data_IF_271620071632
#
_entry.id   IF_271620071632
#
_cell.length_a   1.000
_cell.length_b   1.000
_cell.length_c   1.000
_cell.angle_alpha   90.00
_cell.angle_beta   90.00
_cell.angle_gamma   90.00
#
_symmetry.space_group_name_H-M   'P 1'
#
loop_
_entity.id
_entity.type
_entity.pdbx_description
1 polymer ?
#
# COMPACT_ATOMS: atom_id res chain seq x y z
N UNK A 1 38.48 13.17 -7.02
CA UNK A 1 37.60 12.19 -6.47
C UNK A 1 37.11 13.02 -5.11
N UNK A 2 35.94 13.24 -4.65
CA UNK A 2 35.60 13.81 -3.58
C UNK A 2 35.16 12.70 -2.50
N UNK A 3 35.59 11.73 -1.72
CA UNK A 3 34.97 11.11 -0.96
C UNK A 3 33.72 11.79 -0.25
N UNK A 4 32.73 11.28 -0.53
CA UNK A 4 31.29 12.14 0.21
C UNK A 4 31.45 11.46 1.84
N UNK A 5 31.45 12.06 2.28
CA UNK A 5 31.16 11.95 4.14
C UNK A 5 29.78 10.95 4.30
N UNK A 6 30.51 10.10 4.82
CA UNK A 6 29.24 8.87 5.20
C UNK A 6 28.07 9.75 6.18
N UNK A 7 26.97 9.60 5.90
CA UNK A 7 25.77 10.17 6.39
C UNK A 7 25.93 9.68 8.10
N UNK A 8 25.92 10.62 9.05
CA UNK A 8 25.68 10.61 10.45
C UNK A 8 24.13 10.47 11.24
N UNK A 9 24.13 9.72 11.38
CA UNK A 9 22.49 8.92 11.97
C UNK A 9 22.47 10.71 12.85
N UNK A 10 21.34 11.00 12.83
CA UNK A 10 20.33 11.59 14.43
C UNK A 10 20.68 11.11 15.36
N UNK A 11 20.72 11.46 16.61
CA UNK A 11 20.61 10.94 17.94
C UNK A 11 19.69 11.99 18.76
N UNK A 12 18.52 11.40 19.73
CA UNK A 12 17.86 12.23 20.61
C UNK A 12 18.68 11.98 21.59
N UNK A 13 18.67 12.73 23.09
CA UNK A 13 18.56 12.24 24.48
C UNK A 13 16.99 11.80 25.10
N UNK A 14 16.87 11.18 25.68
CA UNK A 14 15.70 10.86 26.53
C UNK A 14 14.40 11.80 26.85
N UNK A 15 15.61 12.85 27.56
CA UNK A 15 15.11 14.43 27.81
C UNK A 15 14.43 14.60 26.64
N UNK A 16 15.06 14.59 25.38
CA UNK A 16 14.76 15.64 24.13
C UNK A 16 13.14 14.69 23.71
N UNK A 17 13.28 13.87 23.98
CA UNK A 17 11.50 13.02 23.53
C UNK A 17 10.88 13.06 24.74
N UNK A 18 11.22 13.04 25.89
CA UNK A 18 10.08 13.36 26.75
C UNK A 18 9.32 14.64 27.24
N UNK A 19 10.38 15.95 27.25
CA UNK A 19 10.03 17.61 26.81
C UNK A 19 9.41 17.76 25.48
N UNK A 20 9.26 16.52 24.53
CA UNK A 20 8.91 17.31 23.26
C UNK A 20 6.95 17.28 22.85
N UNK A 21 6.58 18.45 23.42
CA UNK A 21 5.08 18.43 23.32
C UNK A 21 4.55 18.41 21.74
N UNK A 22 5.23 18.43 20.62
CA UNK A 22 4.90 18.52 19.37
C UNK A 22 3.71 17.45 18.92
N UNK A 23 2.48 17.78 17.95
CA UNK A 23 1.40 17.03 17.70
C UNK A 23 2.07 15.70 16.94
N UNK A 24 1.37 14.63 17.53
CA UNK A 24 1.69 13.74 16.71
C UNK A 24 1.07 13.78 15.26
N UNK A 25 1.94 13.31 14.58
CA UNK A 25 1.97 13.07 12.63
C UNK A 25 0.37 12.90 12.41
N UNK A 26 -0.59 13.06 11.47
CA UNK A 26 -1.85 12.67 11.25
C UNK A 26 -1.45 11.67 10.65
N UNK A 27 -2.73 10.40 11.13
CA UNK A 27 -2.48 9.04 10.14
C UNK A 27 -3.08 9.22 9.06
N UNK A 28 -2.01 8.52 8.27
CA UNK A 28 -3.24 8.39 6.69
C UNK A 28 -4.18 7.60 6.94
N UNK A 29 -4.37 6.36 7.98
CA UNK A 29 -5.51 5.79 8.34
C UNK A 29 -5.81 5.30 9.62
N UNK A 30 -6.42 6.45 10.15
CA UNK A 30 -7.28 6.05 11.76
C UNK A 30 -7.83 4.85 12.19
N UNK A 31 -7.44 4.70 13.27
CA UNK A 31 -6.97 5.09 14.61
C UNK A 31 -5.48 4.43 14.46
N UNK A 32 -4.52 5.23 14.30
CA UNK A 32 -2.83 4.78 13.73
C UNK A 32 -3.40 3.23 12.89
N UNK A 33 -3.93 2.66 12.19
CA UNK A 33 -4.11 1.84 11.44
C UNK A 33 -2.38 1.83 10.26
N UNK A 34 -2.35 2.72 9.79
CA UNK A 34 -1.30 3.44 8.67
C UNK A 34 -0.47 4.71 9.04
N UNK A 35 0.31 4.96 9.41
CA UNK A 35 0.73 6.41 9.58
C UNK A 35 1.67 6.53 8.21
N UNK A 36 2.08 7.92 8.22
CA UNK A 36 2.76 8.55 7.32
C UNK A 36 4.04 7.58 7.44
N UNK A 37 4.60 7.49 6.17
CA UNK A 37 5.49 6.51 6.27
C UNK A 37 5.05 4.84 6.55
N UNK A 38 4.76 4.76 7.36
CA UNK A 38 4.17 3.61 7.67
C UNK A 38 4.03 2.44 6.49
N UNK A 39 4.38 0.53 6.72
CA UNK A 39 3.95 -0.32 6.78
C UNK A 39 3.25 -1.29 7.55
N UNK A 40 2.06 -1.49 6.49
CA UNK A 40 1.58 -2.85 6.91
C UNK A 40 1.10 -4.00 5.83
N UNK A 41 1.17 -5.11 7.17
CA UNK A 41 1.12 -6.38 6.12
C UNK A 41 0.14 -7.04 6.69
N UNK A 42 -0.90 -7.97 5.41
CA UNK A 42 -2.03 -8.56 5.41
C UNK A 42 -1.57 -9.74 5.84
N UNK A 43 -1.28 -10.41 7.30
CA UNK A 43 -0.77 -11.95 6.74
C UNK A 43 -2.23 -12.95 7.03
N UNK A 44 -1.84 -14.08 6.69
CA UNK A 44 -3.56 -14.88 6.68
C UNK A 44 -3.44 -16.08 5.79
N UNK A 45 -4.24 -17.32 6.38
CA UNK A 45 -4.08 -18.29 5.14
C UNK A 45 -4.65 -18.23 4.02
N UNK A 46 -4.70 -18.99 2.75
CA UNK A 46 -4.90 -19.03 1.41
C UNK A 46 -6.52 -18.89 1.39
N UNK A 47 -6.87 -17.74 0.68
CA UNK A 47 -8.26 -17.88 0.66
C UNK A 47 -9.02 -17.56 1.59
N UNK A 48 -8.61 -16.79 3.00
CA UNK A 48 -9.72 -16.58 3.71
C UNK A 48 -10.36 -15.08 4.04
N UNK A 49 -9.94 -14.26 2.45
CA UNK A 49 -10.61 -13.02 1.68
C UNK A 49 -9.80 -11.82 2.06
N UNK A 50 -8.32 -12.48 2.02
CA UNK A 50 -7.72 -10.86 2.26
C UNK A 50 -7.35 -9.87 1.15
N UNK A 51 -7.51 -10.48 0.00
CA UNK A 51 -7.58 -9.27 -0.83
C UNK A 51 -8.82 -8.90 -1.22
N UNK A 52 -10.34 -9.40 -0.52
CA UNK A 52 -11.61 -8.66 -0.73
C UNK A 52 -11.85 -7.47 0.52
N UNK A 53 -11.21 -7.80 1.29
CA UNK A 53 -10.80 -7.18 2.82
C UNK A 53 -10.33 -5.86 2.21
N UNK A 54 -9.20 -6.31 1.16
CA UNK A 54 -7.90 -5.26 1.06
C UNK A 54 -8.76 -3.92 -0.07
N UNK A 55 -9.03 -5.08 -0.85
CA UNK A 55 -9.82 -3.65 -2.37
C UNK A 55 -11.17 -3.02 -1.51
N UNK A 56 -12.51 -3.72 -0.71
CA UNK A 56 -12.90 -2.80 0.22
C UNK A 56 -12.69 -2.37 0.89
N UNK A 57 -11.58 -2.16 1.55
CA UNK A 57 -11.17 -1.05 2.48
C UNK A 57 -10.70 0.09 1.77
N UNK A 58 -9.68 -0.24 0.82
CA UNK A 58 -8.70 0.87 0.11
C UNK A 58 -9.66 1.78 -0.64
N UNK A 59 -11.05 0.96 -1.37
CA UNK A 59 -12.02 1.65 -1.76
C UNK A 59 -12.59 2.45 -0.88
N UNK A 60 -13.02 2.42 0.38
CA UNK A 60 -13.51 3.36 1.32
C UNK A 60 -12.46 4.28 1.42
N UNK A 61 -11.16 4.09 1.48
CA UNK A 61 -10.28 5.14 1.65
C UNK A 61 -10.12 5.99 1.02
N UNK A 62 -10.13 5.83 -0.60
CA UNK A 62 -10.51 6.34 -1.75
C UNK A 62 -11.43 7.53 -1.88
N UNK A 63 -12.49 6.58 -1.27
CA UNK A 63 -13.93 7.40 -1.31
C UNK A 63 -13.77 8.73 -0.51
N UNK A 64 -13.05 8.57 0.95
CA UNK A 64 -12.57 8.99 1.80
C UNK A 64 -14.03 8.71 3.19
N UNK A 65 -14.21 7.44 2.84
CA UNK A 65 -15.26 6.88 3.71
C UNK A 65 -14.28 6.26 5.08
N UNK A 66 -15.40 5.91 6.00
CA UNK A 66 -14.90 5.08 7.02
C UNK A 66 -15.61 3.69 6.78
N UNK A 67 -14.59 2.39 6.56
CA UNK A 67 -14.50 1.02 7.05
C UNK A 67 -14.76 0.06 7.87
N UNK A 68 -15.42 -0.14 8.89
CA UNK A 68 -14.78 -0.75 10.01
C UNK A 68 -14.39 0.13 11.09
N UNK A 69 -14.59 1.21 11.08
CA UNK A 69 -14.31 2.28 12.33
C UNK A 69 -13.09 2.69 11.78
N UNK A 70 -12.05 2.12 10.77
CA UNK A 70 -11.15 2.68 10.23
C UNK A 70 -11.23 3.43 8.96
N UNK A 71 -10.76 5.03 9.35
CA UNK A 71 -11.00 6.26 9.12
C UNK A 71 -9.72 7.33 8.33
N UNK A 72 -9.98 7.28 6.89
CA UNK A 72 -8.91 8.00 6.05
C UNK A 72 -9.58 10.18 6.65
N UNK A 73 -8.34 10.31 6.61
CA UNK A 73 -8.19 12.18 6.81
C UNK A 73 -9.00 12.87 5.84
N UNK A 74 -8.70 12.39 4.54
CA UNK A 74 -9.17 12.84 3.37
C UNK A 74 -9.54 11.60 1.99
N UNK A 75 -10.24 11.87 1.05
CA UNK A 75 -10.02 10.93 0.21
C UNK A 75 -8.54 10.78 -0.52
N UNK A 76 -8.60 9.27 -0.48
CA UNK A 76 -7.00 9.00 -1.21
C UNK A 76 -6.55 8.34 -1.75
N UNK A 77 -5.36 9.33 -2.51
CA UNK A 77 -4.89 8.44 -3.66
C UNK A 77 -4.28 6.86 -3.54
N UNK A 78 -4.74 6.06 -3.90
CA UNK A 78 -5.01 4.61 -3.58
C UNK A 78 -3.77 4.20 -5.17
N UNK A 79 -2.84 3.19 -5.35
CA UNK A 79 -2.63 2.62 -5.73
C UNK A 79 -2.38 1.25 -5.58
N UNK A 80 -3.33 0.56 -6.43
CA UNK A 80 -3.49 -0.89 -6.21
C UNK A 80 -2.16 -1.63 -7.07
N UNK A 81 -1.31 -1.89 -7.10
CA UNK A 81 -0.90 -3.24 -7.52
C UNK A 81 -1.19 -4.62 -6.93
N UNK A 82 -2.40 -4.62 -7.67
CA UNK A 82 -2.87 -6.35 -7.70
C UNK A 82 -2.48 -7.26 -8.85
N UNK A 83 -1.55 -8.57 -8.43
CA UNK A 83 -0.74 -9.18 -9.96
C UNK A 83 -1.40 -10.49 -9.50
N UNK A 84 -2.05 -11.02 -9.13
CA UNK A 84 -3.30 -12.13 -9.09
C UNK A 84 -4.20 -12.53 -9.70
N UNK A 85 -5.28 -11.45 -9.93
CA UNK A 85 -6.46 -11.40 -10.26
C UNK A 85 -7.03 -10.71 -11.63
N UNK A 86 -7.56 -11.32 -12.43
CA UNK A 86 -7.75 -11.18 -13.66
C UNK A 86 -9.41 -9.90 -13.71
N UNK A 87 -8.80 -9.21 -14.69
CA UNK A 87 -9.85 -7.97 -14.88
C UNK A 87 -11.13 -8.17 -14.47
N UNK A 88 -12.06 -9.40 -15.33
CA UNK A 88 -13.29 -9.82 -15.18
C UNK A 88 -13.82 -9.84 -13.52
N UNK A 89 -12.57 -10.85 -13.02
CA UNK A 89 -12.94 -11.18 -11.72
C UNK A 89 -12.78 -10.05 -10.67
N UNK A 90 -11.45 -8.85 -11.10
CA UNK A 90 -11.22 -7.64 -10.29
C UNK A 90 -12.39 -7.03 -10.14
N UNK A 91 -13.73 -6.77 -11.40
CA UNK A 91 -14.42 -5.93 -11.88
C UNK A 91 -15.89 -6.35 -11.04
N UNK A 92 -15.80 -7.76 -10.50
CA UNK A 92 -17.10 -7.88 -10.03
C UNK A 92 -16.88 -8.05 -9.21
N UNK A 93 -15.80 -8.11 -8.33
CA UNK A 93 -15.21 -7.59 -6.32
C UNK A 93 -15.51 -6.42 -6.45
N UNK A 94 -15.19 -5.43 -7.19
CA UNK A 94 -15.40 -4.00 -6.74
C UNK A 94 -16.98 -3.30 -7.30
N UNK A 95 -17.61 -4.25 -8.17
CA UNK A 95 -19.20 -4.13 -8.12
C UNK A 95 -20.29 -4.26 -7.01
N UNK A 96 -19.47 -5.29 -6.05
CA UNK A 96 -20.25 -5.46 -4.71
C UNK A 96 -19.76 -4.88 -3.74
N UNK A 97 -18.63 -3.93 -3.55
CA UNK A 97 -18.52 -3.11 -2.74
C UNK A 97 -19.61 -2.01 -2.90
N UNK A 98 -19.78 -1.70 -1.05
CA UNK A 98 -20.92 -0.74 -0.61
C UNK A 98 -20.45 0.60 -0.92
N UNK A 99 -20.66 1.41 -1.46
CA UNK A 99 -20.01 2.97 -1.13
C UNK A 99 -21.34 3.81 -1.11
N UNK A 100 -21.16 5.22 -0.02
CA UNK A 100 -22.56 6.19 -0.05
C UNK A 100 -22.04 6.69 -1.18
N UNK A 101 -23.57 6.91 -1.91
CA UNK A 101 -23.32 7.51 -3.29
C UNK A 101 -22.67 8.94 -3.12
N UNK A 102 -22.77 9.80 -2.44
CA UNK A 102 -22.16 11.17 -2.06
C UNK A 102 -20.38 10.62 -2.66
N UNK A 103 -20.04 9.39 -2.29
CA UNK A 103 -18.45 9.36 -1.95
C UNK A 103 -17.77 8.52 -3.27
N UNK A 104 -18.64 8.26 -3.81
CA UNK A 104 -18.72 7.19 -5.63
C UNK A 104 -17.59 7.69 -6.50
N UNK A 105 -17.67 9.09 -6.66
CA UNK A 105 -16.92 10.19 -7.56
C UNK A 105 -15.45 10.26 -6.66
N UNK A 106 -15.36 10.52 -5.11
CA UNK A 106 -13.86 10.55 -5.27
C UNK A 106 -13.42 9.02 -5.20
N UNK A 107 -14.33 7.65 -4.69
CA UNK A 107 -13.53 6.65 -5.18
C UNK A 107 -13.11 5.97 -6.37
N UNK A 108 -13.62 6.91 -7.57
CA UNK A 108 -13.98 7.05 -8.78
C UNK A 108 -12.49 7.63 -9.48
N UNK A 109 -11.78 8.65 -8.72
CA UNK A 109 -10.93 9.95 -9.03
C UNK A 109 -9.38 8.85 -8.55
N UNK A 110 -9.76 8.35 -7.44
CA UNK A 110 -8.87 8.36 -6.50
C UNK A 110 -8.13 6.95 -6.48
N UNK A 111 -8.75 5.79 -6.83
CA UNK A 111 -8.68 4.49 -6.67
C UNK A 111 -7.96 4.22 -8.22
N UNK A 112 -6.54 3.66 -8.26
CA UNK A 112 -6.35 2.99 -9.23
C UNK A 112 -5.36 1.94 -8.90
N UNK A 113 -5.94 0.48 -9.87
CA UNK A 113 -5.53 -0.50 -9.73
C UNK A 113 -4.64 -1.27 -11.44
N UNK A 114 -3.82 -2.15 -11.21
CA UNK A 114 -2.91 -2.72 -11.83
C UNK A 114 -4.04 -3.86 -12.39
N UNK A 115 -4.05 -4.23 -13.98
CA UNK A 115 -4.23 -5.88 -14.34
C UNK A 115 -4.22 -6.63 -13.39
N UNK A 116 -3.89 -8.10 -14.02
CA UNK A 116 -2.73 -9.31 -13.40
C UNK A 116 -1.76 -8.88 -14.18
N UNK A 117 -0.72 -9.01 -13.18
CA UNK A 117 0.43 -8.95 -13.62
C UNK A 117 1.99 -9.70 -13.46
N UNK A 118 2.68 -10.28 -14.23
CA UNK A 118 3.89 -11.09 -14.00
C UNK A 118 5.27 -9.98 -14.23
N UNK A 119 5.48 -10.03 -12.98
CA UNK A 119 6.60 -8.78 -13.08
C UNK A 119 6.88 -8.65 -11.59
N UNK A 120 8.65 -9.11 -11.26
CA UNK A 120 9.39 -8.43 -10.27
C UNK A 120 9.42 -7.17 -9.62
N UNK A 121 9.49 -6.69 -8.26
CA UNK A 121 9.97 -5.44 -8.38
C UNK A 121 11.41 -5.35 -8.17
N UNK A 122 12.01 -5.85 -8.80
CA UNK A 122 13.28 -5.49 -9.03
C UNK A 122 14.15 -3.98 -10.29
N UNK A 123 15.18 -4.07 -10.22
CA UNK A 123 15.21 -2.40 -10.91
C UNK A 123 14.50 -2.27 -12.28
N UNK A 124 14.14 -3.84 -13.41
CA UNK A 124 13.72 -3.68 -14.06
C UNK A 124 12.17 -3.40 -14.08
N UNK A 125 11.36 -3.99 -13.05
CA UNK A 125 10.01 -4.37 -12.52
C UNK A 125 9.78 -2.33 -12.03
N UNK A 126 10.57 -1.54 -11.47
CA UNK A 126 10.95 -0.14 -10.83
C UNK A 126 10.52 0.55 -11.82
N UNK A 127 11.16 0.44 -13.22
CA UNK A 127 11.24 0.65 -14.32
C UNK A 127 10.09 1.11 -14.62
N UNK A 128 9.11 0.15 -14.85
CA UNK A 128 7.76 0.44 -15.53
C UNK A 128 6.83 0.47 -14.44
N UNK A 129 6.98 0.36 -13.28
CA UNK A 129 6.49 0.50 -11.84
C UNK A 129 5.85 2.40 -11.59
N UNK A 130 6.82 2.37 -11.96
CA UNK A 130 7.29 4.11 -11.37
C UNK A 130 6.59 4.90 -12.08
N UNK A 131 6.83 4.78 -13.47
CA UNK A 131 6.43 5.58 -14.34
C UNK A 131 4.56 4.95 -14.39
N UNK A 132 4.17 4.04 -14.68
CA UNK A 132 2.94 3.68 -14.58
C UNK A 132 2.11 4.62 -13.20
N UNK A 133 2.94 5.07 -11.55
CA UNK A 133 2.13 5.11 -10.77
C UNK A 133 2.40 6.54 -11.21
N UNK A 134 3.21 7.23 -11.93
CA UNK A 134 3.34 8.80 -12.25
C UNK A 134 2.28 9.31 -13.40
N UNK A 135 2.49 8.18 -14.61
CA UNK A 135 1.07 8.69 -15.27
C UNK A 135 -0.30 8.27 -14.81
N UNK A 136 -0.90 7.39 -13.58
CA UNK A 136 -1.89 7.61 -12.84
C UNK A 136 -2.23 8.07 -11.99
N UNK A 137 -1.13 9.05 -11.89
CA UNK A 137 -1.89 10.53 -10.80
C UNK A 137 -1.25 11.67 -11.46
N UNK A 138 -0.58 11.87 -12.38
CA UNK A 138 0.07 13.20 -12.97
C UNK A 138 1.37 13.30 -11.48
N UNK A 139 1.35 15.10 -11.60
CA UNK A 139 2.14 15.53 -10.37
C UNK A 139 2.02 14.92 -9.33
N UNK A 140 1.05 14.29 -8.98
CA UNK A 140 0.60 14.11 -7.75
C UNK A 140 0.78 12.50 -7.06
N UNK A 141 1.88 12.51 -5.96
CA UNK A 141 2.54 10.96 -5.60
C UNK A 141 0.77 10.31 -5.02
N UNK A 142 1.13 8.89 -5.34
CA UNK A 142 0.01 8.09 -4.70
C UNK A 142 -0.15 8.59 -2.96
N UNK A 143 -1.16 8.77 -2.25
CA UNK A 143 -1.42 8.37 -0.36
C UNK A 143 -0.64 7.14 -0.29
N UNK A 144 -1.14 6.00 -0.58
CA UNK A 144 -0.96 4.90 -0.50
C UNK A 144 -0.60 3.45 -1.75
N UNK A 145 0.39 3.09 -1.63
CA UNK A 145 0.37 1.55 -2.42
C UNK A 145 0.48 0.54 -1.72
N UNK A 146 -0.85 -0.16 -2.48
CA UNK A 146 -0.61 -1.70 -2.11
C UNK A 146 -0.66 -2.81 -2.86
N UNK A 147 0.10 -3.91 -2.15
CA UNK A 147 0.98 -4.63 -3.22
C UNK A 147 0.05 -6.04 -2.43
N UNK A 148 -0.25 -6.78 -3.67
CA UNK A 148 -1.59 -7.81 -3.49
C UNK A 148 -1.29 -8.55 -4.75
N UNK A 149 -0.84 -9.85 -4.54
CA UNK A 149 0.06 -10.57 -3.20
C UNK A 149 1.58 -10.32 -3.34
N UNK A 150 2.08 -9.70 -2.20
CA UNK A 150 3.51 -9.29 -2.64
C UNK A 150 4.72 -10.55 -2.84
N UNK A 151 4.13 -11.80 -2.40
CA UNK A 151 4.88 -13.36 -3.20
C UNK A 151 5.00 -13.19 -5.10
N UNK A 152 4.22 -12.01 -5.20
CA UNK A 152 4.19 -12.55 -7.00
C UNK A 152 4.80 -11.34 -7.31
N UNK A 153 5.44 -10.17 -6.95
CA UNK A 153 6.65 -9.33 -7.48
C UNK A 153 7.48 -9.18 -6.79
N UNK A 154 7.76 -10.62 -6.10
CA UNK A 154 9.32 -10.92 -5.74
C UNK A 154 9.93 -12.41 -5.65
N UNK A 155 11.39 -11.91 -6.32
CA UNK A 155 11.83 -12.87 -6.21
C UNK A 155 13.06 -13.64 -5.02
N UNK A 156 11.88 -14.75 -4.56
CA UNK A 156 12.63 -15.52 -3.25
C UNK A 156 14.13 -16.35 -3.39
N UNK A 157 14.51 -16.06 -4.68
CA UNK A 157 15.33 -16.98 -5.36
C UNK A 157 15.38 -18.57 -5.44
N UNK A 158 16.16 -19.35 -5.75
CA UNK A 158 16.09 -20.54 -6.08
C UNK A 158 15.78 -21.38 -4.89
N UNK A 159 15.62 -21.24 -3.62
CA UNK A 159 14.65 -21.89 -2.38
C UNK A 159 12.76 -21.47 -1.97
N UNK A 160 12.85 -20.79 -2.86
CA UNK A 160 10.74 -20.34 -2.52
C UNK A 160 10.33 -21.44 -3.09
N UNK A 161 9.97 -22.38 -2.32
CA UNK A 161 8.56 -23.38 -2.38
C UNK A 161 7.22 -22.63 -2.51
N UNK A 162 6.66 -23.57 -2.79
CA UNK A 162 4.88 -22.51 -2.58
C UNK A 162 4.49 -22.16 -1.61
N UNK A 163 4.77 -22.84 -0.38
CA UNK A 163 5.08 -22.65 0.98
C UNK A 163 6.00 -22.25 1.77
N UNK A 164 7.11 -21.98 1.48
CA UNK A 164 7.96 -21.41 2.17
C UNK A 164 8.26 -20.26 2.19
N UNK A 165 7.85 -19.88 4.03
CA UNK A 165 7.69 -18.94 4.55
C UNK A 165 9.18 -18.49 5.23
N UNK A 166 10.03 -18.96 4.80
CA UNK A 166 11.80 -18.66 4.82
C UNK A 166 12.04 -17.18 4.11
N UNK A 167 10.96 -17.23 2.94
CA UNK A 167 11.33 -16.17 2.10
C UNK A 167 11.13 -14.55 2.68
N UNK A 168 9.47 -14.89 3.47
CA UNK A 168 9.25 -13.96 4.16
C UNK A 168 10.09 -13.17 5.39
N UNK A 169 10.90 -14.05 5.79
CA UNK A 169 12.16 -12.91 6.99
C UNK A 169 13.15 -12.08 6.16
N UNK A 170 13.34 -12.56 4.46
CA UNK A 170 13.42 -11.29 4.24
C UNK A 170 12.81 -9.91 4.50
N UNK A 171 11.97 -9.73 4.64
CA UNK A 171 11.08 -8.40 5.02
C UNK A 171 11.13 -7.95 6.83
N UNK A 172 11.55 -8.79 7.68
CA UNK A 172 11.79 -8.38 8.86
C UNK A 172 12.79 -7.75 9.26
#
# INVERSE_FOLDING_TARGET
MIKALLPTLATFTLGALLDDDSPLPADLISPRVLTPGGMLVFGGAPKVGKSDFLLAWLTHMAAGASFQGMVPPRPLRVFYLQAEVQYHYLRERVKSIKLPASRLLDARANFIATPQLRLILDDAGLAQVIPTVKQAFGEKAPDNIAIDPIRNVFDGGDSGGENDNDAMLFFL
#
